data_IF_405783217607
#
_entry.id   IF_405783217607
#
_cell.length_a   1.000
_cell.length_b   1.000
_cell.length_c   1.000
_cell.angle_alpha   90.00
_cell.angle_beta   90.00
_cell.angle_gamma   90.00
#
_symmetry.space_group_name_H-M   'P 1'
#
loop_
_entity.id
_entity.type
_entity.pdbx_description
1 polymer ?
#
# COMPACT_ATOMS: atom_id res chain seq x y z
N UNK A 1 -4.29 -28.18 35.33
CA UNK A 1 -3.22 -28.06 36.52
C UNK A 1 -3.70 -26.50 36.93
N UNK A 2 -4.26 -26.97 38.49
CA UNK A 2 -5.51 -25.90 39.34
C UNK A 2 -4.74 -24.82 39.86
N UNK A 3 -5.19 -23.50 39.31
CA UNK A 3 -4.65 -21.83 40.12
C UNK A 3 -5.56 -22.46 41.28
N UNK A 4 -4.46 -22.50 42.54
CA UNK A 4 -4.44 -22.26 43.93
C UNK A 4 -4.66 -20.58 43.95
N UNK A 5 -5.63 -20.62 45.22
CA UNK A 5 -6.03 -19.42 45.60
C UNK A 5 -5.00 -18.64 46.32
N UNK A 6 -5.08 -17.10 46.44
CA UNK A 6 -3.71 -16.40 47.12
C UNK A 6 -4.04 -16.11 48.27
N UNK A 7 -5.31 -16.18 48.91
CA UNK A 7 -5.55 -16.23 50.15
C UNK A 7 -5.83 -17.06 50.83
N UNK A 8 -5.25 -18.72 50.44
CA UNK A 8 -5.76 -19.63 51.44
C UNK A 8 -3.99 -20.37 51.48
N UNK A 9 -3.59 -21.07 52.35
CA UNK A 9 -2.58 -21.94 52.63
C UNK A 9 -2.66 -23.23 51.85
N UNK A 10 -1.79 -24.20 51.71
CA UNK A 10 -1.77 -25.39 50.78
C UNK A 10 -3.30 -26.09 51.58
N UNK A 11 -2.95 -26.20 52.65
CA UNK A 11 -4.47 -26.82 53.73
C UNK A 11 -5.38 -26.67 53.31
N UNK A 12 -5.95 -25.04 52.97
CA UNK A 12 -6.97 -24.37 53.12
C UNK A 12 -7.16 -23.37 54.25
N UNK A 13 -6.18 -23.20 54.83
CA UNK A 13 -6.60 -22.26 56.08
C UNK A 13 -6.17 -21.42 55.57
N UNK A 14 -6.80 -20.30 56.39
CA UNK A 14 -6.56 -18.95 56.08
C UNK A 14 -5.52 -18.21 56.43
N UNK A 15 -4.57 -17.54 55.40
CA UNK A 15 -3.56 -16.79 55.58
C UNK A 15 -3.30 -15.61 55.91
N UNK A 16 -1.99 -15.44 56.98
CA UNK A 16 -2.68 -13.51 57.94
C UNK A 16 -2.17 -12.83 56.55
N UNK A 17 -3.04 -11.76 56.84
CA UNK A 17 -2.78 -10.79 55.86
C UNK A 17 -1.01 -10.02 55.58
N UNK A 18 -0.45 -10.46 56.66
CA UNK A 18 1.15 -9.83 56.55
C UNK A 18 1.92 -10.88 55.57
N UNK A 19 1.39 -12.29 55.25
CA UNK A 19 1.95 -13.20 54.52
C UNK A 19 1.40 -12.94 53.37
N UNK A 20 -0.23 -12.69 53.12
CA UNK A 20 -0.68 -12.58 51.69
C UNK A 20 0.06 -11.20 51.22
N UNK A 21 0.16 -9.87 52.12
CA UNK A 21 0.86 -8.72 51.02
C UNK A 21 2.22 -9.35 50.80
N UNK A 22 3.00 -9.93 51.30
CA UNK A 22 4.64 -10.29 51.14
C UNK A 22 4.55 -11.85 49.93
N UNK A 23 3.49 -12.47 49.71
CA UNK A 23 3.03 -13.21 48.80
C UNK A 23 2.39 -12.56 47.36
N UNK A 24 1.88 -11.64 47.62
CA UNK A 24 1.36 -10.73 46.33
C UNK A 24 2.79 -10.28 46.04
N UNK A 25 3.25 -8.97 46.84
CA UNK A 25 4.59 -9.15 46.45
C UNK A 25 5.56 -9.15 45.70
N UNK A 26 5.60 -10.74 46.01
CA UNK A 26 6.36 -11.91 45.38
C UNK A 26 5.90 -12.15 44.23
N UNK A 27 4.69 -12.27 44.17
CA UNK A 27 4.21 -12.77 42.42
C UNK A 27 4.44 -11.42 41.80
N UNK A 28 4.15 -10.47 42.35
CA UNK A 28 4.25 -9.26 40.79
C UNK A 28 5.39 -8.94 40.77
N UNK A 29 6.78 -9.57 41.61
CA UNK A 29 7.90 -9.52 41.10
C UNK A 29 8.72 -10.60 40.32
N UNK A 30 7.77 -11.66 40.46
CA UNK A 30 7.95 -12.87 39.89
C UNK A 30 6.86 -12.76 38.18
N UNK A 31 5.85 -11.30 38.29
CA UNK A 31 5.49 -11.35 36.96
C UNK A 31 6.05 -10.12 36.63
N UNK A 32 7.25 -10.01 36.63
CA UNK A 32 8.03 -8.85 36.28
C UNK A 32 9.13 -9.40 35.48
N UNK A 33 8.77 -10.40 34.50
CA UNK A 33 9.22 -11.45 33.00
C UNK A 33 9.12 -10.14 32.20
N UNK A 34 8.70 -8.93 32.23
CA UNK A 34 9.18 -7.86 31.17
C UNK A 34 10.04 -7.91 30.58
N UNK A 35 11.62 -8.20 31.13
CA UNK A 35 12.54 -8.14 30.53
C UNK A 35 12.63 -9.30 29.74
N UNK A 36 12.22 -10.48 29.95
CA UNK A 36 12.94 -12.13 29.65
C UNK A 36 11.97 -12.18 28.23
N UNK A 37 10.88 -11.34 27.97
CA UNK A 37 10.12 -11.47 26.93
C UNK A 37 10.83 -10.66 25.78
N UNK A 38 11.04 -9.10 26.38
CA UNK A 38 11.47 -8.17 25.72
C UNK A 38 12.93 -8.26 25.10
N UNK A 39 13.93 -8.93 25.79
CA UNK A 39 15.50 -9.28 24.99
C UNK A 39 15.27 -10.60 23.93
N UNK A 40 14.77 -11.48 23.87
CA UNK A 40 14.22 -12.03 22.57
C UNK A 40 13.54 -11.43 21.43
N UNK A 41 12.79 -10.97 21.81
CA UNK A 41 12.07 -9.82 20.70
C UNK A 41 12.96 -8.89 20.04
N UNK A 42 14.07 -8.18 21.25
CA UNK A 42 15.06 -7.47 20.64
C UNK A 42 16.10 -7.66 19.88
N UNK A 43 16.32 -9.20 20.29
CA UNK A 43 17.61 -10.07 19.53
C UNK A 43 17.15 -10.33 18.52
N UNK A 44 15.67 -10.96 18.39
CA UNK A 44 14.89 -11.06 17.12
C UNK A 44 15.23 -10.17 16.05
N UNK A 45 14.67 -8.76 16.31
CA UNK A 45 14.43 -7.14 15.57
C UNK A 45 16.22 -6.96 15.29
N UNK A 46 16.94 -7.61 15.85
CA UNK A 46 18.77 -7.40 15.64
C UNK A 46 19.15 -8.18 14.94
N UNK A 47 18.77 -9.74 14.32
CA UNK A 47 19.25 -11.07 13.70
C UNK A 47 19.11 -10.32 12.33
N UNK A 48 20.54 -10.73 11.51
CA UNK A 48 20.62 -10.22 9.89
C UNK A 48 19.79 -11.61 9.50
N UNK A 49 18.70 -11.20 8.67
CA UNK A 49 18.15 -12.43 7.85
C UNK A 49 19.18 -13.19 7.23
N UNK A 50 20.29 -12.93 6.65
CA UNK A 50 21.06 -13.43 6.25
C UNK A 50 21.87 -14.63 6.63
N UNK A 51 21.90 -14.46 8.81
CA UNK A 51 22.85 -14.76 9.46
C UNK A 51 21.42 -16.30 9.47
N UNK A 52 20.05 -15.65 9.87
CA UNK A 52 19.18 -16.38 10.09
C UNK A 52 19.56 -17.46 9.41
N UNK A 53 19.20 -17.41 7.79
CA UNK A 53 19.33 -18.39 7.09
C UNK A 53 20.43 -19.30 6.94
N UNK A 54 22.03 -18.52 7.21
CA UNK A 54 23.00 -19.51 7.71
C UNK A 54 23.02 -20.46 8.75
N UNK A 55 22.10 -20.20 9.86
CA UNK A 55 21.86 -20.92 11.01
C UNK A 55 20.56 -22.40 10.52
N UNK A 56 19.48 -21.86 9.80
CA UNK A 56 19.10 -22.90 9.00
C UNK A 56 19.92 -23.75 8.45
N UNK A 57 20.51 -23.34 7.69
CA UNK A 57 21.49 -24.07 6.86
C UNK A 57 22.62 -25.33 7.33
N UNK A 58 23.07 -24.41 8.45
CA UNK A 58 23.24 -25.16 9.79
C UNK A 58 22.69 -26.33 10.29
N UNK A 59 21.55 -25.98 10.60
CA UNK A 59 20.73 -26.86 11.11
C UNK A 59 20.56 -28.41 10.47
N UNK A 60 20.26 -27.89 8.89
CA UNK A 60 19.61 -28.81 8.00
C UNK A 60 21.18 -29.94 7.66
N UNK A 61 22.66 -29.47 7.57
CA UNK A 61 23.49 -29.52 7.71
C UNK A 61 23.91 -30.99 9.02
N UNK A 62 23.23 -30.50 10.16
CA UNK A 62 23.21 -31.43 11.15
C UNK A 62 22.15 -32.44 11.24
N UNK A 63 20.96 -32.16 10.56
CA UNK A 63 20.49 -33.32 10.33
C UNK A 63 20.45 -34.52 9.20
N UNK A 64 20.81 -33.87 8.46
CA UNK A 64 21.15 -34.49 7.26
C UNK A 64 22.84 -35.28 6.44
N UNK A 65 24.12 -34.83 7.65
CA UNK A 65 25.29 -35.13 7.24
C UNK A 65 25.51 -36.76 7.97
N UNK A 66 25.54 -37.60 7.14
CA UNK A 66 25.76 -39.03 7.00
C UNK A 66 27.13 -39.99 8.03
N UNK A 67 27.64 -38.72 8.08
CA UNK A 67 29.14 -38.84 8.64
C UNK A 67 29.21 -39.07 10.42
N UNK A 68 28.55 -37.95 10.32
CA UNK A 68 28.60 -37.64 11.88
C UNK A 68 27.29 -37.50 12.83
N UNK A 69 27.33 -38.54 13.80
CA UNK A 69 26.48 -38.19 14.74
C UNK A 69 25.45 -37.22 14.81
N UNK A 70 24.63 -36.27 15.06
CA UNK A 70 23.89 -35.07 15.47
C UNK A 70 24.42 -35.21 16.77
N UNK A 71 25.10 -33.73 17.43
CA UNK A 71 25.20 -33.84 19.11
C UNK A 71 23.73 -33.30 19.82
N UNK A 72 22.82 -32.91 19.24
CA UNK A 72 21.86 -32.24 19.61
C UNK A 72 20.67 -33.72 19.26
N UNK A 73 20.06 -33.99 20.46
CA UNK A 73 18.85 -34.21 20.49
C UNK A 73 17.68 -34.10 19.42
N UNK A 74 16.79 -35.04 18.42
CA UNK A 74 16.14 -35.28 17.83
C UNK A 74 14.78 -33.85 17.77
N UNK A 75 14.57 -33.99 18.96
CA UNK A 75 13.42 -32.95 19.73
C UNK A 75 14.18 -31.90 19.59
N UNK A 76 14.96 -31.22 20.05
CA UNK A 76 15.82 -30.08 20.03
C UNK A 76 15.85 -29.87 19.20
N UNK A 77 16.78 -30.60 17.86
CA UNK A 77 16.69 -29.65 16.80
C UNK A 77 15.40 -29.54 16.16
N UNK A 78 14.35 -30.45 16.08
CA UNK A 78 12.98 -29.76 15.20
C UNK A 78 12.59 -28.80 15.93
N UNK A 79 12.58 -29.03 17.34
CA UNK A 79 11.88 -27.41 17.88
C UNK A 79 12.59 -26.19 17.55
N UNK A 80 13.92 -26.38 17.18
CA UNK A 80 14.80 -24.88 17.14
C UNK A 80 14.29 -24.71 15.63
N UNK A 81 14.43 -26.06 14.64
CA UNK A 81 14.18 -25.79 12.93
C UNK A 81 12.90 -25.31 13.32
N UNK A 82 11.68 -25.50 13.78
CA UNK A 82 10.27 -24.90 13.75
C UNK A 82 10.28 -23.64 14.38
N UNK A 83 11.16 -23.05 15.34
CA UNK A 83 11.54 -21.75 16.26
C UNK A 83 11.61 -20.59 14.70
N UNK A 84 13.27 -20.83 14.02
CA UNK A 84 13.88 -20.30 13.09
C UNK A 84 12.66 -19.93 11.70
N UNK A 85 12.17 -20.90 11.33
CA UNK A 85 10.99 -21.05 10.38
C UNK A 85 9.78 -20.11 10.57
N UNK A 86 9.08 -19.91 11.96
CA UNK A 86 8.33 -19.19 12.47
C UNK A 86 8.73 -17.55 12.67
N UNK A 87 10.32 -17.53 12.88
CA UNK A 87 10.93 -16.17 12.97
C UNK A 87 10.79 -15.58 11.33
N UNK A 88 11.43 -16.31 10.29
CA UNK A 88 11.67 -16.16 8.97
C UNK A 88 10.57 -15.37 8.60
N UNK A 89 9.10 -15.98 8.97
CA UNK A 89 7.65 -15.91 8.43
C UNK A 89 7.25 -14.69 9.02
N UNK A 90 7.54 -14.59 9.89
CA UNK A 90 7.22 -13.09 10.56
C UNK A 90 7.77 -11.72 10.04
N UNK A 91 9.12 -11.80 9.55
CA UNK A 91 10.18 -10.66 8.56
C UNK A 91 9.41 -10.47 7.26
N UNK A 92 9.04 -12.15 6.97
CA UNK A 92 8.34 -12.07 5.32
C UNK A 92 7.00 -10.97 5.34
N UNK A 93 6.31 -11.45 6.17
CA UNK A 93 5.06 -10.54 6.54
C UNK A 93 5.39 -8.75 6.94
N UNK A 94 6.84 -8.80 7.63
CA UNK A 94 6.98 -7.26 7.83
C UNK A 94 7.40 -6.44 6.55
N UNK A 95 7.86 -7.65 5.53
CA UNK A 95 8.56 -7.07 4.71
C UNK A 95 7.28 -6.66 3.25
N UNK A 96 6.78 -7.47 3.31
CA UNK A 96 5.73 -7.39 2.16
C UNK A 96 4.76 -6.26 2.91
N UNK A 97 4.59 -6.12 4.54
CA UNK A 97 4.06 -5.08 4.67
C UNK A 97 4.32 -3.75 4.37
N UNK A 98 6.00 -3.57 4.59
CA UNK A 98 6.66 -2.35 4.18
C UNK A 98 6.83 -1.94 2.53
N UNK A 99 6.73 -3.52 2.32
CA UNK A 99 6.72 -2.89 0.26
C UNK A 99 5.49 -2.52 -0.21
N UNK A 100 4.29 -2.90 0.37
CA UNK A 100 3.08 -2.45 0.09
C UNK A 100 2.71 -1.10 0.86
N UNK A 101 2.94 -0.93 1.59
CA UNK A 101 3.57 0.78 1.63
C UNK A 101 4.07 1.75 0.69
N UNK A 102 5.26 1.48 0.13
CA UNK A 102 5.89 1.55 -0.38
C UNK A 102 5.53 1.79 -1.70
N UNK A 103 4.55 0.95 -1.98
CA UNK A 103 3.86 1.21 -3.31
C UNK A 103 2.62 1.68 -3.15
N UNK A 104 2.02 1.65 -2.35
CA UNK A 104 0.93 2.89 -2.36
C UNK A 104 1.59 4.36 -2.07
N UNK A 105 2.39 4.73 -1.96
CA UNK A 105 3.57 5.84 -1.90
C UNK A 105 3.55 6.03 -3.39
N UNK A 106 4.49 5.15 -4.25
CA UNK A 106 4.83 4.78 -6.01
C UNK A 106 3.27 5.66 -6.69
N UNK A 107 2.27 4.75 -6.33
CA UNK A 107 0.90 4.55 -6.78
C UNK A 107 0.09 6.61 -6.54
N UNK A 108 0.86 7.00 -5.66
CA UNK A 108 0.24 8.70 -4.99
C UNK A 108 0.69 8.78 -5.71
N UNK A 109 2.27 9.20 -6.52
CA UNK A 109 3.34 9.72 -7.15
C UNK A 109 2.65 10.02 -8.37
N UNK A 110 2.56 8.56 -8.65
CA UNK A 110 1.91 8.34 -10.13
C UNK A 110 0.95 9.09 -10.64
N UNK A 111 -0.29 9.06 -9.62
CA UNK A 111 -1.62 9.67 -9.98
C UNK A 111 -0.89 11.30 -9.52
N UNK A 112 -0.71 11.90 -9.03
CA UNK A 112 0.07 13.21 -8.82
C UNK A 112 0.38 13.78 -10.20
N UNK A 113 2.06 12.40 -10.70
CA UNK A 113 2.41 12.94 -12.33
C UNK A 113 1.07 12.68 -13.04
N UNK A 114 0.50 11.74 -13.67
CA UNK A 114 -0.61 11.39 -14.22
C UNK A 114 -1.43 12.83 -14.12
N UNK A 115 -2.26 13.23 -13.10
CA UNK A 115 -2.54 14.82 -13.24
C UNK A 115 -2.32 16.03 -13.47
N UNK A 116 -0.91 15.93 -13.33
CA UNK A 116 -0.09 17.42 -13.55
C UNK A 116 0.49 17.28 -14.94
N UNK A 117 0.61 16.37 -15.69
CA UNK A 117 1.19 16.32 -16.90
C UNK A 117 -0.09 15.66 -18.28
N UNK A 118 -0.63 14.62 -17.98
CA UNK A 118 -1.72 13.81 -18.76
C UNK A 118 -3.26 14.71 -18.88
N UNK A 119 -3.62 15.34 -17.33
CA UNK A 119 -4.68 16.34 -17.78
C UNK A 119 -4.74 17.12 -18.25
N UNK A 120 -3.87 18.59 -18.13
CA UNK A 120 -3.63 19.30 -19.45
C UNK A 120 -3.80 19.04 -20.61
N UNK A 121 -2.96 18.13 -20.79
CA UNK A 121 -2.57 17.55 -22.14
C UNK A 121 -3.59 17.33 -22.88
N UNK A 122 -4.78 16.69 -22.15
CA UNK A 122 -6.07 15.65 -22.61
C UNK A 122 -7.22 16.77 -22.79
N UNK A 123 -6.98 18.07 -21.61
CA UNK A 123 -7.93 19.39 -22.09
C UNK A 123 -7.35 19.86 -23.19
N UNK A 124 -5.89 20.17 -23.67
CA UNK A 124 -5.74 20.75 -24.80
C UNK A 124 -5.87 20.65 -26.19
N UNK A 125 -5.64 19.02 -25.98
CA UNK A 125 -6.54 18.30 -27.21
C UNK A 125 -8.01 18.39 -27.62
N UNK A 126 -9.14 18.72 -26.70
CA UNK A 126 -10.10 19.01 -26.52
C UNK A 126 -10.47 20.53 -26.73
N UNK A 127 -9.76 21.53 -26.17
CA UNK A 127 -9.73 22.72 -26.61
C UNK A 127 -9.23 23.04 -28.22
N UNK A 128 -8.20 22.32 -28.92
CA UNK A 128 -7.97 22.67 -30.14
C UNK A 128 -8.92 21.67 -31.19
N UNK A 129 -9.64 20.83 -30.86
CA UNK A 129 -10.68 20.15 -31.41
C UNK A 129 -12.09 21.57 -31.78
N UNK A 130 -12.58 21.68 -30.50
CA UNK A 130 -14.00 23.10 -30.19
C UNK A 130 -13.34 24.11 -30.95
N UNK A 131 -11.40 24.53 -31.06
CA UNK A 131 -11.52 25.66 -31.84
C UNK A 131 -11.59 25.78 -33.45
N UNK A 132 -11.14 24.47 -33.99
CA UNK A 132 -11.24 23.81 -35.44
C UNK A 132 -12.51 23.59 -35.52
N UNK A 133 -13.10 23.19 -35.46
CA UNK A 133 -15.09 22.82 -35.21
C UNK A 133 -15.55 24.22 -35.40
N UNK A 134 -15.06 25.33 -34.12
CA UNK A 134 -15.81 26.21 -34.21
C UNK A 134 -15.06 27.39 -35.48
N UNK A 135 -14.39 27.11 -35.94
CA UNK A 135 -13.85 27.99 -36.57
C UNK A 135 -14.19 27.49 -38.59
N UNK A 136 -14.42 25.96 -38.67
CA UNK A 136 -15.23 25.51 -39.36
C UNK A 136 -16.53 25.75 -39.66
N UNK A 137 -17.02 26.16 -38.44
CA UNK A 137 -18.77 26.52 -38.83
C UNK A 137 -19.12 28.01 -39.53
N UNK A 138 -17.82 29.29 -38.63
CA UNK A 138 -17.55 30.36 -38.91
C UNK A 138 -17.76 30.36 -40.66
N UNK A 139 -16.46 29.24 -41.11
CA UNK A 139 -16.04 29.71 -42.51
C UNK A 139 -17.63 29.00 -43.22
N UNK A 140 -18.12 27.99 -42.82
CA UNK A 140 -19.26 27.35 -43.20
C UNK A 140 -20.55 27.99 -43.70
N UNK A 141 -20.72 29.51 -42.37
CA UNK A 141 -21.54 30.31 -42.69
C UNK A 141 -21.41 31.35 -43.16
N UNK A 142 -19.85 32.13 -43.90
CA UNK A 142 -19.79 33.03 -44.40
C UNK A 142 -19.42 32.97 -45.92
N UNK A 143 -19.56 31.75 -46.51
CA UNK A 143 -19.20 31.25 -47.44
C UNK A 143 -20.39 31.17 -48.51
N UNK A 144 -21.35 30.83 -48.19
CA UNK A 144 -23.40 30.54 -48.15
C UNK A 144 -23.98 32.80 -48.20
N UNK A 145 -23.53 33.20 -47.40
CA UNK A 145 -23.65 34.44 -47.25
C UNK A 145 -23.78 35.89 -48.36
N UNK A 146 -21.97 34.99 -48.74
CA UNK A 146 -21.44 36.15 -50.11
C UNK A 146 -21.83 35.73 -51.07
N UNK A 147 -22.21 34.46 -51.39
CA UNK A 147 -22.98 33.98 -52.60
C UNK A 147 -24.44 35.00 -52.93
N UNK A 148 -25.83 34.67 -51.81
CA UNK A 148 -26.29 35.21 -51.50
C UNK A 148 -26.43 36.46 -51.30
N UNK A 149 -26.18 37.11 -50.92
CA UNK A 149 -25.38 38.76 -51.58
C UNK A 149 -25.36 39.23 -52.82
N UNK A 150 -24.12 38.69 -53.25
CA UNK A 150 -23.89 38.91 -54.57
C UNK A 150 -24.94 38.87 -55.58
N UNK A 151 -25.67 37.48 -55.37
CA UNK A 151 -26.99 37.32 -56.00
C UNK A 151 -27.74 37.99 -56.04
N UNK A 152 -28.04 38.28 -54.57
CA UNK A 152 -29.39 39.74 -54.60
C UNK A 152 -29.18 40.77 -54.96
N UNK A 153 -27.63 41.00 -54.73
CA UNK A 153 -27.53 42.51 -55.12
C UNK A 153 -27.27 42.68 -57.11
N UNK A 154 -26.92 41.55 -57.49
CA UNK A 154 -27.24 41.05 -59.25
C UNK A 154 -28.88 41.35 -59.90
N UNK A 155 -29.61 40.61 -58.83
CA UNK A 155 -30.64 40.65 -58.75
C UNK A 155 -31.85 42.19 -58.52
N UNK A 156 -31.04 42.93 -57.54
CA UNK A 156 -31.68 44.45 -57.52
C UNK A 156 -30.99 45.49 -58.77
N UNK A 157 -29.82 45.33 -58.90
CA UNK A 157 -29.72 46.71 -60.81
C UNK A 157 -30.41 45.71 -61.53
N UNK A 158 -30.55 44.51 -61.58
CA UNK A 158 -31.76 44.05 -62.93
C UNK A 158 -32.92 44.49 -63.20
N UNK A 159 -33.35 44.66 -62.20
CA UNK A 159 -35.08 45.11 -61.81
C UNK A 159 -35.03 46.54 -61.81
N UNK A 160 -33.93 47.28 -61.47
CA UNK A 160 -33.96 49.22 -61.65
C UNK A 160 -33.56 49.20 -62.75
N UNK A 161 -32.75 48.65 -63.75
CA UNK A 161 -32.68 48.55 -65.06
C UNK A 161 -33.73 48.28 -65.82
N UNK A 162 -34.61 47.29 -65.59
CA UNK A 162 -35.42 46.93 -66.41
C UNK A 162 -37.16 48.02 -65.80
N UNK A 163 -36.39 48.73 -64.29
CA UNK A 163 -38.28 49.74 -64.30
C UNK A 163 -37.25 50.95 -65.14
N UNK A 164 -36.57 51.28 -65.55
CA UNK A 164 -36.02 52.44 -66.08
C UNK A 164 -36.17 52.36 -67.37
N UNK A 165 -36.30 51.26 -68.18
CA UNK A 165 -36.91 50.62 -69.47
C UNK A 165 -37.82 50.44 -69.60
N UNK A 166 -38.34 50.74 -68.62
CA UNK A 166 -40.60 50.67 -68.91
C UNK A 166 -41.13 52.22 -68.54
N UNK A 167 -39.84 53.03 -68.24
CA UNK A 167 -40.26 54.64 -67.89
C UNK A 167 -40.33 55.74 -69.05
N UNK A 168 -39.73 54.56 -70.23
CA UNK A 168 -39.47 55.61 -71.40
C UNK A 168 -40.10 54.77 -72.66
#
# INVERSE_FOLDING_TARGET
MGRGSTSSTKSGKFMNATDQARKEARKRELKNKKPLMMVPAAVLKMKDPKQMIRDMEKLDEMEFNPVQQPQLNEKVQKDKCKNSCKELRKLEIEYEQKRAQLNQYLDAVDEVVMMMFLAPVKMMAILRTWIKISRMAVLMTVTPTDWIEKVCTVMMVRETTMKKRRQV
#
